data_IF_456040202212
#
_entry.id   IF_456040202212
#
_cell.length_a   1.000
_cell.length_b   1.000
_cell.length_c   1.000
_cell.angle_alpha   90.00
_cell.angle_beta   90.00
_cell.angle_gamma   90.00
#
_symmetry.space_group_name_H-M   'P 1'
#
loop_
_entity.id
_entity.type
_entity.pdbx_description
1 polymer ?
#
# COMPACT_ATOMS: atom_id res chain seq x y z
N UNK A 1 19.96 -16.69 6.84
CA UNK A 1 18.69 -15.91 5.94
C UNK A 1 17.64 -15.59 6.68
N UNK A 2 17.00 -15.89 7.39
CA UNK A 2 16.13 -15.31 8.27
C UNK A 2 16.16 -13.93 8.81
N UNK A 3 17.49 -13.64 8.70
CA UNK A 3 17.35 -11.93 9.52
C UNK A 3 17.26 -11.09 8.31
N UNK A 4 17.59 -11.35 6.89
CA UNK A 4 17.34 -10.32 6.05
C UNK A 4 16.04 -10.36 5.65
N UNK A 5 15.07 -11.00 5.51
CA UNK A 5 13.32 -11.33 5.53
C UNK A 5 12.76 -10.60 6.89
N UNK A 6 13.42 -10.31 7.63
CA UNK A 6 12.56 -9.38 8.98
C UNK A 6 13.24 -8.31 8.68
N UNK A 7 14.44 -8.25 8.22
CA UNK A 7 14.92 -6.31 7.99
C UNK A 7 13.99 -5.78 7.00
N UNK A 8 13.59 -6.73 5.48
CA UNK A 8 12.85 -6.28 4.84
C UNK A 8 11.43 -6.12 4.93
N UNK A 9 10.71 -7.44 5.88
CA UNK A 9 9.35 -7.05 5.90
C UNK A 9 8.90 -5.81 7.32
N UNK A 10 9.98 -5.34 7.65
CA UNK A 10 10.38 -4.19 9.08
C UNK A 10 10.15 -3.09 8.41
N UNK A 11 11.19 -2.72 6.98
CA UNK A 11 11.03 -1.68 6.56
C UNK A 11 9.58 -1.44 6.03
N UNK A 12 9.28 -2.40 5.06
CA UNK A 12 8.07 -2.20 4.44
C UNK A 12 6.95 -2.05 5.63
N UNK A 13 6.87 -2.41 6.82
CA UNK A 13 6.00 -2.21 7.74
C UNK A 13 5.85 -0.70 8.08
N UNK A 14 7.34 -0.06 8.61
CA UNK A 14 7.10 1.27 8.57
C UNK A 14 7.22 2.41 7.29
N UNK A 15 7.28 1.73 6.30
CA UNK A 15 6.75 2.58 5.24
C UNK A 15 5.20 2.47 5.01
N UNK A 16 4.25 1.58 4.77
CA UNK A 16 3.20 1.58 4.84
C UNK A 16 2.85 2.59 6.09
N UNK A 17 3.58 2.27 7.73
CA UNK A 17 2.75 3.22 8.69
C UNK A 17 3.40 4.48 8.48
N UNK A 18 4.29 4.65 7.64
CA UNK A 18 4.44 6.53 7.43
C UNK A 18 3.47 7.24 6.30
N UNK A 19 2.26 6.22 5.31
CA UNK A 19 1.86 6.46 4.57
C UNK A 19 0.62 8.02 5.31
N UNK A 20 0.16 8.88 4.62
CA UNK A 20 -0.96 9.59 5.28
C UNK A 20 -2.03 8.78 5.62
N UNK A 21 -2.79 8.85 6.55
CA UNK A 21 -4.10 8.16 7.20
C UNK A 21 -4.69 7.81 6.25
N UNK A 22 -5.78 8.59 5.10
CA UNK A 22 -6.38 7.94 4.06
C UNK A 22 -5.32 6.86 3.28
N UNK A 23 -4.55 7.18 3.00
CA UNK A 23 -3.82 6.23 1.39
C UNK A 23 -3.26 5.02 2.63
N UNK A 24 -2.86 5.17 3.72
CA UNK A 24 -2.80 3.66 4.62
C UNK A 24 -3.61 3.29 4.68
N UNK A 25 -4.77 3.58 4.61
CA UNK A 25 -6.37 2.72 4.79
C UNK A 25 -6.37 2.05 3.85
N UNK A 26 -6.38 2.95 2.74
CA UNK A 26 -7.02 2.32 1.27
C UNK A 26 -6.10 1.13 0.73
N UNK A 27 -5.29 1.28 1.07
CA UNK A 27 -3.91 0.38 1.23
C UNK A 27 -4.04 -0.68 2.03
N UNK A 28 -4.11 -0.89 3.18
CA UNK A 28 -4.58 -1.72 4.05
C UNK A 28 -5.70 -2.49 3.79
N UNK A 29 -6.68 -1.86 3.63
CA UNK A 29 -8.34 -2.30 3.37
C UNK A 29 -7.77 -3.61 1.76
N UNK A 30 -7.09 -2.56 0.63
CA UNK A 30 -7.07 -3.62 -0.59
C UNK A 30 -5.98 -4.69 -0.14
N UNK A 31 -4.92 -4.27 0.34
CA UNK A 31 -4.03 -5.58 0.30
C UNK A 31 -3.91 -6.37 1.44
N UNK A 32 -4.60 -5.74 2.50
CA UNK A 32 -4.50 -6.84 3.65
C UNK A 32 -6.03 -8.00 3.95
N UNK A 33 -6.79 -6.88 3.40
CA UNK A 33 -8.19 -6.82 3.50
C UNK A 33 -9.05 -7.69 1.86
N UNK A 34 -7.78 -7.62 0.26
CA UNK A 34 -8.19 -8.18 -0.55
C UNK A 34 -9.98 -7.76 -0.91
N UNK A 35 -9.84 -6.24 -0.32
CA UNK A 35 -11.44 -5.43 -1.05
C UNK A 35 -11.08 -5.13 -2.55
N UNK A 36 -11.78 -4.86 -3.14
CA UNK A 36 -12.03 -3.71 -4.58
C UNK A 36 -12.02 -2.54 -4.20
N UNK A 37 -11.63 -1.82 -5.49
CA UNK A 37 -11.74 -0.84 -4.93
C UNK A 37 -13.48 0.65 -5.15
N UNK A 38 -14.57 -1.17 -5.28
CA UNK A 38 -15.99 -0.78 -4.87
C UNK A 38 -16.21 -0.63 -3.69
N UNK A 39 -15.72 -2.31 -3.09
CA UNK A 39 -15.78 -2.79 -1.83
C UNK A 39 -15.35 -1.14 -0.77
N UNK A 40 -13.97 -0.87 -1.37
CA UNK A 40 -13.46 -0.01 -0.05
C UNK A 40 -13.99 1.75 -0.22
N UNK A 41 -14.35 2.02 -1.73
CA UNK A 41 -15.61 2.95 -1.56
C UNK A 41 -16.94 3.04 -0.89
N UNK A 42 -17.44 2.00 -1.13
CA UNK A 42 -18.29 1.27 0.02
C UNK A 42 -18.01 1.53 1.73
N UNK A 43 -16.95 1.12 1.93
CA UNK A 43 -16.60 0.52 3.83
C UNK A 43 -16.32 2.25 3.83
N UNK A 44 -15.10 2.88 3.07
CA UNK A 44 -14.98 4.38 3.41
C UNK A 44 -15.91 5.62 3.51
N UNK A 45 -17.12 5.12 2.87
CA UNK A 45 -18.21 6.59 1.97
C UNK A 45 -17.17 7.09 1.33
N UNK A 46 -16.66 7.11 0.19
CA UNK A 46 -16.53 7.93 -0.78
C UNK A 46 -16.18 7.32 -2.23
N UNK A 47 -16.14 7.94 -3.35
CA UNK A 47 -15.97 7.73 -4.30
C UNK A 47 -14.80 6.75 -5.03
N UNK A 48 -14.86 5.66 -5.80
CA UNK A 48 -14.30 4.74 -6.73
C UNK A 48 -12.90 5.66 -7.06
N UNK A 49 -12.97 7.18 -7.58
CA UNK A 49 -12.35 8.04 -7.77
C UNK A 49 -11.48 8.43 -6.92
N UNK A 50 -11.46 8.50 -5.82
CA UNK A 50 -10.84 8.55 -4.85
C UNK A 50 -9.92 7.49 -4.11
N UNK A 51 -10.79 6.25 -4.08
CA UNK A 51 -9.89 5.08 -3.79
C UNK A 51 -8.61 5.29 -4.84
N UNK A 52 -9.31 5.14 -6.25
CA UNK A 52 -8.06 5.10 -6.82
C UNK A 52 -6.96 6.32 -6.81
N UNK A 53 -6.93 7.68 -6.93
CA UNK A 53 -6.22 8.66 -6.56
C UNK A 53 -5.45 8.21 -5.23
N UNK A 54 -5.74 7.71 -4.04
CA UNK A 54 -5.10 7.14 -2.65
C UNK A 54 -4.38 6.24 -2.97
N UNK A 55 -4.68 5.70 -3.60
CA UNK A 55 -4.07 3.78 -4.35
C UNK A 55 -2.67 4.28 -4.73
N UNK A 56 -2.78 5.43 -5.69
CA UNK A 56 -1.52 5.93 -6.52
C UNK A 56 -0.41 6.61 -5.81
N UNK A 57 -1.16 7.40 -5.23
CA UNK A 57 -0.60 8.41 -4.02
C UNK A 57 0.17 7.21 -3.11
N UNK A 58 -0.48 6.14 -2.39
CA UNK A 58 0.19 5.39 -1.51
C UNK A 58 1.20 4.65 -2.17
N UNK A 59 1.26 4.33 -3.44
CA UNK A 59 2.21 3.64 -4.50
C UNK A 59 3.58 4.93 -4.82
N UNK A 60 3.13 5.82 -4.46
CA UNK A 60 4.09 7.18 -5.03
C UNK A 60 5.09 7.15 -4.36
N UNK A 61 3.99 7.22 -2.34
CA UNK A 61 5.22 7.69 -1.49
C UNK A 61 5.82 6.23 -0.95
N UNK A 62 5.07 5.12 -1.35
CA UNK A 62 6.25 3.66 -0.60
C UNK A 62 7.24 3.63 -1.75
N UNK A 63 7.15 4.12 -2.99
CA UNK A 63 8.24 4.18 -4.18
C UNK A 63 9.26 4.68 -3.38
N UNK A 64 9.16 6.04 -3.48
CA UNK A 64 9.87 7.06 -2.71
C UNK A 64 10.64 6.51 -1.57
N UNK A 65 10.00 5.95 -0.86
CA UNK A 65 10.40 5.53 0.54
C UNK A 65 11.39 4.35 0.18
N UNK A 66 10.71 3.45 0.00
CA UNK A 66 11.46 1.66 -0.66
C UNK A 66 12.72 1.98 -1.76
N UNK A 67 13.00 3.06 -2.25
CA UNK A 67 13.44 3.11 -3.53
C UNK A 67 14.34 1.55 -4.20
N UNK A 68 15.23 0.79 -3.08
CA UNK A 68 16.01 -0.31 -3.70
C UNK A 68 15.27 -1.19 -3.60
N UNK A 69 14.12 -1.52 -2.57
CA UNK A 69 13.51 -2.61 -2.50
C UNK A 69 12.01 -2.30 -4.18
N UNK A 70 11.78 -1.19 -4.39
CA UNK A 70 10.79 -0.78 -5.04
C UNK A 70 10.52 -1.91 -6.20
N UNK A 71 11.48 -2.50 -6.65
CA UNK A 71 10.98 -3.40 -7.85
C UNK A 71 10.44 -4.62 -7.07
N UNK A 72 10.86 -5.03 -6.74
CA UNK A 72 9.84 -6.48 -4.78
C UNK A 72 8.94 -5.74 -5.49
N UNK A 73 8.61 -4.71 -4.62
CA UNK A 73 7.24 -4.01 -4.10
C UNK A 73 6.40 -3.65 -5.28
N UNK A 74 6.69 -3.97 -7.15
CA UNK A 74 5.93 -3.77 -7.94
C UNK A 74 5.24 -5.00 -8.37
N UNK A 75 6.20 -5.98 -8.15
CA UNK A 75 5.84 -7.62 -8.25
C UNK A 75 4.67 -7.86 -7.11
N UNK A 76 4.61 -7.29 -6.03
CA UNK A 76 3.47 -7.68 -5.34
C UNK A 76 2.13 -6.47 -5.17
N UNK A 77 2.19 -5.14 -5.61
CA UNK A 77 1.06 -4.50 -5.80
C UNK A 77 1.07 -4.47 -7.49
N UNK A 78 1.50 -5.57 -8.23
CA UNK A 78 0.97 -5.69 -9.23
C UNK A 78 -0.88 -6.01 -9.64
N UNK A 79 -1.50 -6.21 -8.74
CA UNK A 79 -3.15 -6.92 -8.58
C UNK A 79 -3.67 -6.02 -7.44
N UNK A 80 -2.95 -4.85 -7.06
CA UNK A 80 -3.30 -3.96 -6.30
C UNK A 80 -3.47 -2.68 -7.23
#
# INVERSE_FOLDING_TARGET
MKRIEDEVLWELAQAVESLPSKCREVFKLGYMKHMSNEQIATELNISVNTVKSQKQRAKQLLKEQLKDLFVLLMIFLKDF
#
